data_IF_390268079159
#
_entry.id   IF_390268079159
#
_cell.length_a   1.000
_cell.length_b   1.000
_cell.length_c   1.000
_cell.angle_alpha   90.00
_cell.angle_beta   90.00
_cell.angle_gamma   90.00
#
_symmetry.space_group_name_H-M   'P 1'
#
loop_
_entity.id
_entity.type
_entity.pdbx_description
1 polymer ?
#
# COMPACT_ATOMS: atom_id res chain seq x y z
N UNK A 1 -6.77 -29.94 -67.26
CA UNK A 1 -6.06 -29.82 -66.60
C UNK A 1 -6.19 -28.80 -65.92
N UNK A 2 -6.48 -28.79 -64.19
CA UNK A 2 -6.86 -27.68 -63.94
C UNK A 2 -6.65 -27.88 -62.20
N UNK A 3 -5.65 -28.89 -61.79
CA UNK A 3 -5.68 -29.16 -60.31
C UNK A 3 -4.66 -29.00 -59.37
N UNK A 4 -3.81 -28.17 -60.29
CA UNK A 4 -2.57 -27.69 -59.32
C UNK A 4 -2.19 -26.30 -58.94
N UNK A 5 -3.39 -25.43 -59.34
CA UNK A 5 -3.21 -24.07 -58.40
C UNK A 5 -3.68 -24.04 -57.10
N UNK A 6 -5.20 -24.52 -57.03
CA UNK A 6 -5.82 -24.54 -55.67
C UNK A 6 -4.80 -25.81 -54.48
N UNK A 7 -4.04 -26.26 -55.23
CA UNK A 7 -3.49 -27.09 -54.00
C UNK A 7 -2.13 -26.58 -53.30
N UNK A 8 -1.50 -25.79 -54.70
CA UNK A 8 -0.98 -24.65 -54.14
C UNK A 8 -1.60 -23.38 -52.81
N UNK A 9 -2.03 -23.36 -53.25
CA UNK A 9 -2.79 -22.22 -52.20
C UNK A 9 -2.78 -22.66 -51.12
N UNK A 10 -3.67 -24.17 -51.14
CA UNK A 10 -3.65 -24.77 -49.47
C UNK A 10 -2.20 -24.87 -48.84
N UNK A 11 -1.58 -25.49 -49.25
CA UNK A 11 0.37 -25.51 -48.73
C UNK A 11 0.28 -24.76 -48.53
N UNK A 12 0.33 -23.13 -49.05
CA UNK A 12 0.78 -22.03 -48.63
C UNK A 12 0.43 -21.79 -48.10
N UNK A 13 -1.69 -21.43 -47.31
CA UNK A 13 -1.84 -21.38 -46.53
C UNK A 13 -1.32 -22.04 -44.86
N UNK A 14 -1.50 -23.62 -45.15
CA UNK A 14 -1.09 -24.54 -44.41
C UNK A 14 0.24 -23.70 -43.64
N UNK A 15 1.47 -23.17 -44.48
CA UNK A 15 2.24 -23.61 -44.31
C UNK A 15 2.49 -22.04 -43.47
N UNK A 16 1.50 -20.82 -43.97
CA UNK A 16 1.32 -19.52 -42.66
C UNK A 16 1.01 -19.97 -41.73
N UNK A 17 0.10 -20.79 -41.49
CA UNK A 17 -0.40 -21.24 -40.19
C UNK A 17 0.50 -21.58 -39.25
N UNK A 18 1.43 -22.22 -39.49
CA UNK A 18 2.81 -23.07 -38.77
C UNK A 18 3.43 -22.13 -38.55
N UNK A 19 3.68 -20.99 -39.04
CA UNK A 19 4.57 -20.22 -38.42
C UNK A 19 3.98 -19.33 -36.74
N UNK A 20 4.06 -20.11 -36.02
CA UNK A 20 3.96 -19.87 -34.53
C UNK A 20 5.26 -18.83 -34.11
N UNK A 21 4.92 -17.68 -33.96
CA UNK A 21 5.56 -16.84 -33.41
C UNK A 21 6.22 -16.81 -32.38
N UNK A 22 7.70 -17.43 -32.56
CA UNK A 22 8.19 -17.40 -31.18
C UNK A 22 8.69 -16.10 -30.78
N UNK A 23 7.85 -16.17 -29.98
CA UNK A 23 7.98 -15.18 -28.81
C UNK A 23 9.59 -15.40 -28.22
N UNK A 24 10.60 -14.95 -28.97
CA UNK A 24 11.77 -14.82 -27.81
C UNK A 24 11.17 -14.10 -26.28
N UNK A 25 11.55 -15.25 -25.61
CA UNK A 25 11.60 -14.78 -24.34
C UNK A 25 13.20 -14.15 -24.10
N UNK A 26 13.55 -13.00 -24.01
CA UNK A 26 13.76 -12.14 -23.79
C UNK A 26 13.58 -11.85 -21.99
N UNK A 27 14.10 -12.83 -21.45
CA UNK A 27 13.86 -12.87 -20.06
C UNK A 27 14.95 -11.93 -19.75
N UNK A 28 14.68 -10.32 -20.06
CA UNK A 28 15.67 -9.48 -18.86
C UNK A 28 15.20 -9.47 -17.71
N UNK A 29 16.13 -9.54 -17.35
CA UNK A 29 15.85 -9.38 -15.42
C UNK A 29 14.99 -8.01 -15.86
N UNK A 30 14.13 -7.92 -15.60
CA UNK A 30 13.16 -6.35 -15.48
C UNK A 30 13.28 -6.57 -14.00
N UNK A 31 13.83 -6.08 -13.43
CA UNK A 31 13.51 -4.94 -12.26
C UNK A 31 12.30 -4.96 -11.87
N UNK A 32 11.48 -5.79 -11.41
CA UNK A 32 10.58 -5.73 -10.95
C UNK A 32 10.05 -4.66 -9.59
N UNK A 33 10.36 -3.85 -10.25
CA UNK A 33 10.37 -2.68 -8.85
C UNK A 33 9.10 -2.99 -8.20
N UNK A 34 8.80 -3.87 -7.24
CA UNK A 34 7.98 -4.55 -6.38
C UNK A 34 6.86 -3.26 -6.15
N UNK A 35 5.52 -2.70 -7.03
CA UNK A 35 4.69 -1.64 -6.19
C UNK A 35 3.88 -1.95 -5.08
N UNK A 36 3.69 -1.11 -4.83
CA UNK A 36 2.37 -0.92 -3.40
C UNK A 36 0.74 -1.95 -3.75
N UNK A 37 0.81 -2.60 -3.11
CA UNK A 37 -0.57 -3.75 -3.02
C UNK A 37 -1.64 -2.65 -3.30
N UNK A 38 -2.86 -2.63 -4.21
CA UNK A 38 -3.87 -1.91 -4.68
C UNK A 38 -4.73 -1.51 -3.23
N UNK A 39 -5.16 -2.83 -2.86
CA UNK A 39 -6.04 -2.82 -1.70
C UNK A 39 -5.13 -2.18 -0.48
N UNK A 40 -3.88 -2.07 -0.23
CA UNK A 40 -2.95 -1.64 1.10
C UNK A 40 -3.47 0.05 0.56
N UNK A 41 -2.94 0.61 -0.63
CA UNK A 41 -3.14 1.80 -1.26
C UNK A 41 -4.56 2.18 -1.12
N UNK A 42 -5.51 1.93 -1.30
CA UNK A 42 -7.22 1.60 -1.22
C UNK A 42 -6.96 2.76 0.31
N UNK A 43 -6.79 1.52 1.26
CA UNK A 43 -6.67 1.89 2.89
C UNK A 43 -5.99 2.72 3.28
N UNK A 44 -4.73 3.32 2.55
CA UNK A 44 -4.42 4.36 3.23
C UNK A 44 -4.95 5.77 2.44
N UNK A 45 -5.65 5.71 0.94
CA UNK A 45 -6.64 6.83 0.55
C UNK A 45 -7.59 7.03 1.90
N UNK A 46 -8.35 6.26 2.07
CA UNK A 46 -9.30 6.10 2.92
C UNK A 46 -9.32 6.45 4.55
N UNK A 47 -8.33 6.44 4.94
CA UNK A 47 -6.97 6.81 6.44
C UNK A 47 -7.11 8.26 5.56
N UNK A 48 -6.41 8.39 4.85
CA UNK A 48 -6.50 10.02 4.45
C UNK A 48 -7.75 10.99 4.28
N UNK A 49 -8.84 9.98 4.11
CA UNK A 49 -9.88 11.10 4.00
C UNK A 49 -10.65 11.28 5.40
N UNK A 50 -10.30 10.64 6.17
CA UNK A 50 -10.63 11.15 7.70
C UNK A 50 -9.86 12.16 8.48
N UNK A 51 -8.72 12.42 7.47
CA UNK A 51 -7.82 13.39 8.58
C UNK A 51 -8.25 14.76 7.96
N UNK A 52 -7.38 15.74 8.53
CA UNK A 52 -7.91 17.33 8.25
C UNK A 52 -5.99 17.31 8.31
N UNK A 53 -5.85 17.14 7.09
CA UNK A 53 -4.29 18.19 6.65
C UNK A 53 -4.28 19.08 6.35
N UNK A 54 -3.69 20.29 7.04
CA UNK A 54 -4.33 21.42 6.84
C UNK A 54 -2.52 22.04 6.14
N UNK A 55 -1.38 21.08 5.94
CA UNK A 55 0.12 21.51 6.14
C UNK A 55 0.22 21.08 4.79
N UNK A 56 -0.29 19.94 4.33
CA UNK A 56 0.09 19.20 3.14
C UNK A 56 1.12 18.00 3.29
N UNK A 57 0.78 17.31 4.61
CA UNK A 57 2.01 16.12 5.17
C UNK A 57 1.70 15.15 4.36
N UNK A 58 0.31 14.97 3.56
CA UNK A 58 0.09 13.60 3.07
C UNK A 58 -0.30 13.88 1.35
N UNK A 59 0.13 15.07 1.41
CA UNK A 59 -0.14 16.05 -0.28
C UNK A 59 0.91 15.04 -1.69
N UNK A 60 1.70 14.02 -0.76
CA UNK A 60 2.14 12.78 -1.78
C UNK A 60 1.27 11.81 -2.01
N UNK A 61 0.27 11.60 -1.20
CA UNK A 61 -0.84 10.12 -1.31
C UNK A 61 -1.94 10.81 -2.36
N UNK A 62 -1.17 10.59 -3.62
CA UNK A 62 -2.04 10.32 -4.38
C UNK A 62 -2.43 9.31 -5.45
N UNK A 63 -3.91 9.50 -6.01
CA UNK A 63 -4.41 8.14 -7.27
C UNK A 63 -3.22 7.72 -7.98
N UNK A 64 -2.49 8.62 -8.50
CA UNK A 64 -1.69 8.21 -9.50
C UNK A 64 0.26 7.96 -9.32
N UNK A 65 0.72 7.57 -8.04
CA UNK A 65 1.71 7.15 -7.50
C UNK A 65 1.69 5.65 -6.53
N UNK A 66 2.66 5.45 -7.18
CA UNK A 66 3.04 4.25 -6.21
C UNK A 66 3.07 4.42 -4.34
N UNK A 67 2.40 3.34 -4.02
CA UNK A 67 2.12 3.96 -2.04
C UNK A 67 3.52 3.87 -1.37
N UNK A 68 4.36 2.91 -1.96
CA UNK A 68 5.96 2.73 -1.45
C UNK A 68 6.26 4.29 -1.64
N UNK A 69 6.12 4.89 -2.60
CA UNK A 69 6.77 6.29 -2.73
C UNK A 69 6.21 7.88 -1.81
N UNK A 70 5.35 7.08 -1.47
CA UNK A 70 4.36 8.79 -0.56
C UNK A 70 5.03 8.77 0.45
N UNK A 71 4.91 9.96 1.29
CA UNK A 71 5.96 10.55 2.54
C UNK A 71 5.29 9.80 3.62
N UNK A 72 6.11 8.94 4.61
CA UNK A 72 5.89 8.13 5.60
C UNK A 72 4.97 6.53 5.84
N UNK A 73 5.19 6.34 4.05
CA UNK A 73 5.10 4.98 4.17
C UNK A 73 6.45 4.42 3.42
N UNK A 74 6.51 3.24 3.95
CA UNK A 74 7.87 2.19 3.35
C UNK A 74 6.97 0.75 3.17
N UNK A 75 7.42 0.04 2.21
CA UNK A 75 7.06 -1.24 1.22
C UNK A 75 8.12 -1.89 2.09
N UNK A 76 7.94 -3.52 1.33
CA UNK A 76 9.03 -4.72 1.92
C UNK A 76 9.44 -4.69 0.48
N UNK A 77 10.82 -4.36 0.55
CA UNK A 77 11.42 -4.57 -1.44
C UNK A 77 11.47 -6.18 -1.68
N UNK A 78 10.93 -7.15 -0.84
CA UNK A 78 10.42 -8.36 -0.97
C UNK A 78 8.94 -8.89 -1.64
N UNK A 79 7.78 -7.90 -1.10
CA UNK A 79 6.57 -8.09 -1.65
C UNK A 79 6.37 -6.96 -1.77
N UNK A 80 6.27 -5.88 -1.75
CA UNK A 80 5.38 -4.95 -1.70
C UNK A 80 4.42 -4.44 -0.76
N UNK A 81 4.30 -4.99 0.35
CA UNK A 81 3.59 -5.14 1.18
C UNK A 81 3.89 -3.65 2.40
N UNK A 82 3.29 -2.69 2.40
CA UNK A 82 3.63 -1.64 3.67
C UNK A 82 3.83 -2.51 5.19
N UNK A 83 4.85 -2.09 5.43
CA UNK A 83 5.53 -2.55 6.36
C UNK A 83 5.96 -1.05 7.74
N UNK A 84 5.66 -0.30 7.03
CA UNK A 84 5.64 1.10 8.05
C UNK A 84 4.54 2.21 7.76
N UNK A 85 4.12 2.47 8.33
CA UNK A 85 3.43 4.10 8.39
C UNK A 85 4.00 4.75 9.52
N UNK A 86 4.41 5.97 9.16
CA UNK A 86 4.87 6.83 9.80
C UNK A 86 4.23 8.25 9.43
N UNK A 87 3.57 8.73 10.48
CA UNK A 87 2.91 10.20 10.34
C UNK A 87 3.33 11.09 11.41
N UNK A 88 3.77 10.72 11.79
CA UNK A 88 4.64 11.34 13.11
C UNK A 88 4.86 13.16 12.51
N UNK A 89 4.13 13.77 13.52
CA UNK A 89 3.91 15.43 13.04
C UNK A 89 5.14 16.17 14.10
N UNK A 90 6.45 15.52 14.63
CA UNK A 90 7.45 16.52 15.57
C UNK A 90 7.66 17.58 15.10
N UNK A 91 7.71 18.17 14.00
CA UNK A 91 8.35 19.07 13.53
C UNK A 91 8.15 20.31 14.05
N UNK A 92 8.80 21.41 13.85
CA UNK A 92 9.22 22.86 14.72
C UNK A 92 9.03 23.66 13.60
N UNK A 93 8.31 24.40 13.00
CA UNK A 93 6.56 24.82 13.67
C UNK A 93 5.63 23.34 13.92
N UNK A 94 4.92 23.42 14.89
CA UNK A 94 4.15 22.13 14.61
C UNK A 94 3.35 21.75 13.90
N UNK A 95 3.53 20.88 12.86
CA UNK A 95 2.47 20.41 12.09
C UNK A 95 1.83 19.61 11.70
N UNK A 96 0.45 19.39 12.41
CA UNK A 96 0.11 17.75 13.01
C UNK A 96 -1.63 17.64 12.11
N UNK A 97 -2.00 16.24 11.79
CA UNK A 97 -2.45 16.04 11.29
C UNK A 97 -3.97 15.69 12.89
N UNK A 98 -5.27 16.03 12.09
CA UNK A 98 -6.22 16.32 12.96
C UNK A 98 -7.45 15.16 12.46
N UNK A 99 -8.48 14.87 13.59
CA UNK A 99 -9.58 13.83 12.68
C UNK A 99 -9.42 12.52 13.28
N UNK A 100 -9.62 11.51 12.49
CA UNK A 100 -9.51 10.10 12.64
C UNK A 100 -9.21 9.08 12.53
N UNK A 101 -8.21 8.29 12.98
CA UNK A 101 -8.08 7.08 12.56
C UNK A 101 -8.96 6.19 12.02
N UNK A 102 -8.91 6.15 10.58
CA UNK A 102 -9.99 4.89 9.88
C UNK A 102 -9.54 3.66 10.37
N UNK A 103 -10.56 3.13 10.35
CA UNK A 103 -10.45 1.32 10.51
C UNK A 103 -9.65 0.84 9.27
N UNK A 104 -9.89 1.00 8.07
CA UNK A 104 -9.22 0.88 7.04
C UNK A 104 -7.57 0.40 7.29
N UNK A 105 -6.76 0.66 8.74
CA UNK A 105 -6.06 0.46 8.79
C UNK A 105 -5.87 -0.76 9.26
N UNK A 106 -6.71 -1.53 9.44
CA UNK A 106 -6.95 -3.19 9.72
C UNK A 106 -6.29 -4.14 7.86
N UNK A 107 -6.18 -3.06 7.01
CA UNK A 107 -6.24 -3.98 5.91
C UNK A 107 -4.58 -3.96 5.61
N UNK A 108 -3.47 -3.06 5.81
CA UNK A 108 -2.42 -3.25 7.00
C UNK A 108 -1.65 -4.40 7.22
N UNK A 109 -2.02 -5.44 6.60
CA UNK A 109 -1.74 -6.79 8.11
C UNK A 109 0.01 -7.23 7.54
N UNK A 110 0.77 -6.26 7.63
CA UNK A 110 2.43 -6.52 7.12
C UNK A 110 2.63 -5.46 8.32
N UNK A 111 2.09 -5.01 8.46
CA UNK A 111 2.76 -3.80 9.31
C UNK A 111 3.24 -3.89 10.71
N UNK A 112 4.45 -3.51 10.32
CA UNK A 112 5.48 -3.34 11.51
C UNK A 112 5.67 -2.18 12.22
N UNK A 113 5.27 -1.42 11.84
CA UNK A 113 5.51 -0.06 12.30
C UNK A 113 4.95 0.85 12.26
N UNK A 114 3.77 1.79 13.37
CA UNK A 114 3.10 2.52 13.24
C UNK A 114 3.42 3.84 14.43
N UNK A 115 3.64 4.60 13.77
CA UNK A 115 3.70 6.11 14.14
C UNK A 115 3.01 7.49 13.90
N UNK A 116 1.96 7.65 14.94
CA UNK A 116 0.98 8.88 14.90
C UNK A 116 0.94 9.56 16.04
N UNK A 117 2.16 9.55 16.34
CA UNK A 117 2.59 10.62 17.05
C UNK A 117 2.51 12.19 17.34
N UNK A 118 2.09 13.18 18.25
CA UNK A 118 2.24 14.33 17.59
C UNK A 118 1.17 14.85 16.83
N UNK A 119 0.41 13.77 16.70
CA UNK A 119 -1.08 14.66 15.84
C UNK A 119 -2.28 15.04 17.13
N UNK A 120 -3.44 15.72 16.12
CA UNK A 120 -4.48 15.62 17.14
C UNK A 120 -5.80 15.26 16.87
N UNK A 121 -6.13 13.74 17.20
CA UNK A 121 -7.16 13.20 17.20
C UNK A 121 -8.56 13.56 17.99
N UNK A 122 -8.23 14.67 18.56
CA UNK A 122 -9.69 14.84 19.02
C UNK A 122 -10.18 14.23 19.93
N UNK A 123 -9.14 13.69 20.83
CA UNK A 123 -10.09 12.45 21.81
C UNK A 123 -10.96 11.68 21.36
N UNK A 124 -10.60 11.57 20.09
CA UNK A 124 -11.04 10.36 19.88
C UNK A 124 -10.97 8.80 20.53
N UNK A 125 -11.31 7.87 20.35
CA UNK A 125 -10.51 6.63 20.88
C UNK A 125 -9.53 6.16 20.15
N UNK A 126 -8.94 5.44 20.99
CA UNK A 126 -7.53 4.76 20.03
C UNK A 126 -8.30 3.18 19.25
N UNK A 127 -8.51 3.07 17.90
CA UNK A 127 -8.91 2.31 17.12
C UNK A 127 -8.51 0.71 17.80
N UNK A 128 -9.99 -0.15 18.28
CA UNK A 128 -9.45 -1.22 18.86
C UNK A 128 -9.08 -2.43 17.74
N UNK A 129 -9.19 -2.11 16.87
CA UNK A 129 -8.24 -2.67 15.54
C UNK A 129 -7.06 -2.65 14.81
N UNK A 130 -6.38 -1.87 16.02
CA UNK A 130 -4.63 -1.77 15.92
C UNK A 130 -4.37 -2.97 16.89
N UNK A 131 -5.32 -3.59 17.71
CA UNK A 131 -4.93 -4.95 18.23
C UNK A 131 -4.65 -6.42 17.56
N UNK A 132 -5.47 -6.26 16.36
CA UNK A 132 -5.67 -7.04 14.74
C UNK A 132 -4.10 -6.99 14.02
N UNK A 133 -3.65 -5.69 14.19
CA UNK A 133 -2.38 -6.03 13.54
C UNK A 133 -1.26 -6.80 14.56
N UNK A 134 -0.83 -8.14 13.83
CA UNK A 134 -0.14 -9.02 14.46
C UNK A 134 1.16 -9.02 14.23
N UNK A 135 1.71 -8.14 13.38
CA UNK A 135 3.24 -8.27 12.96
C UNK A 135 3.17 -7.09 13.61
N UNK A 136 2.83 -6.31 14.35
CA UNK A 136 3.33 -4.58 14.45
C UNK A 136 4.15 -5.08 15.64
N UNK A 137 5.33 -4.30 15.68
CA UNK A 137 6.42 -4.60 16.63
C UNK A 137 7.21 -2.39 16.97
N UNK A 138 6.66 -1.96 16.83
CA UNK A 138 6.55 -0.90 16.92
C UNK A 138 4.72 0.11 16.64
N UNK A 139 4.68 0.85 18.20
CA UNK A 139 3.41 1.25 18.23
C UNK A 139 4.01 2.58 19.21
N UNK A 140 3.75 4.00 18.26
CA UNK A 140 3.68 4.94 19.27
C UNK A 140 2.46 6.38 18.69
N UNK A 141 2.18 6.19 19.76
CA UNK A 141 0.60 7.24 19.89
C UNK A 141 1.06 8.36 20.96
N UNK A 142 2.39 8.37 21.04
CA UNK A 142 2.70 10.11 22.09
C UNK A 142 2.52 11.49 21.66
N UNK A 143 1.79 12.12 22.67
CA UNK A 143 1.20 13.20 22.26
C UNK A 143 -0.22 13.50 20.92
N UNK A 144 -0.56 12.31 20.41
CA UNK A 144 -1.76 12.07 19.80
C UNK A 144 -2.89 12.59 19.97
N UNK A 145 -3.19 13.09 21.12
CA UNK A 145 -4.37 13.53 22.11
C UNK A 145 -5.77 12.39 21.55
N UNK A 146 -5.51 11.23 21.84
CA UNK A 146 -6.37 10.01 21.80
C UNK A 146 -6.95 10.66 23.03
N UNK A 147 -8.68 9.75 23.15
CA UNK A 147 -9.10 9.92 24.56
C UNK A 147 -8.41 9.12 25.31
N UNK A 148 -9.14 8.88 27.10
CA UNK A 148 -8.38 8.29 28.17
C UNK A 148 -8.75 6.68 28.06
N UNK A 149 -9.25 6.06 27.27
CA UNK A 149 -9.59 4.66 27.30
C UNK A 149 -8.32 3.58 26.15
N UNK A 150 -7.74 3.11 26.82
CA UNK A 150 -6.95 2.75 25.97
C UNK A 150 -7.90 0.88 26.08
N UNK A 151 -8.08 0.43 24.31
CA UNK A 151 -8.54 -0.93 24.11
C UNK A 151 -7.43 -2.21 24.91
N UNK A 152 -8.28 -2.48 25.19
CA UNK A 152 -7.37 -4.27 26.11
C UNK A 152 -7.39 -4.96 24.47
N UNK A 153 -7.62 -5.20 23.49
CA UNK A 153 -7.37 -5.39 22.43
C UNK A 153 -5.65 -5.37 22.08
N UNK A 154 -4.79 -4.08 22.70
CA UNK A 154 -3.58 -3.71 22.26
C UNK A 154 -2.99 -4.67 23.17
N UNK A 155 -3.30 -5.74 24.45
CA UNK A 155 -3.08 -6.31 24.61
C UNK A 155 -2.33 -7.63 23.94
N UNK A 156 -3.72 -8.23 22.92
CA UNK A 156 -3.11 -8.73 21.81
C UNK A 156 -2.01 -8.89 20.89
N UNK A 157 -1.31 -7.72 20.97
CA UNK A 157 0.05 -7.30 20.05
C UNK A 157 1.32 -8.01 21.03
N UNK A 158 1.58 -9.07 20.60
CA UNK A 158 2.80 -10.24 21.57
C UNK A 158 3.83 -9.71 21.10
N UNK A 159 4.21 -9.03 19.64
CA UNK A 159 5.40 -8.13 19.05
C UNK A 159 5.71 -6.80 19.77
N UNK A 160 5.39 -6.24 20.65
CA UNK A 160 5.52 -5.23 20.51
C UNK A 160 6.48 -5.05 21.16
#
# INVERSE_FOLDING_TARGET
MGGSSLQFLLTFILLLLCMKPTIGNNVGLANTHLVCKEHERQALLKIKQDLIDDYGLLSSWSTDQDCCKWSGVRCSNQTGHIIMLNLNASSIPPRHLRGKLNPSLIELKYLTYLDVSYNDFNQSQIPEIIGSLSNLRHLDLFYAKFGRNIPFQLGNLSNL
#
